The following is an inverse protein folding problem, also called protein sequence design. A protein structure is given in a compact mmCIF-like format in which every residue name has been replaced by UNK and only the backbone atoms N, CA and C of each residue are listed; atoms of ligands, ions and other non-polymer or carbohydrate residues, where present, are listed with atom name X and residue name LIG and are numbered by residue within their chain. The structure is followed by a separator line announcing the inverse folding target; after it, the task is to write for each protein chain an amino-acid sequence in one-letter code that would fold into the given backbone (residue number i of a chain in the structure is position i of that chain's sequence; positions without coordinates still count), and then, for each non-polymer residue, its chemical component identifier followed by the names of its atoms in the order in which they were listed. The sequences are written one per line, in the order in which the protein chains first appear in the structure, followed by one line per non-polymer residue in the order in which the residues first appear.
data_IF_608260476446
#
_entry.id   IF_608260476446
#
_cell.length_a   1.000
_cell.length_b   1.000
_cell.length_c   1.000
_cell.angle_alpha   90.00
_cell.angle_beta   90.00
_cell.angle_gamma   90.00
#
_symmetry.space_group_name_H-M   'P 1'
#
loop_
_entity.id
_entity.type
_entity.pdbx_description
1 polymer ?
#
# COMPACT_ATOMS: atom_id res chain seq x y z
N UNK A 1 19.07 -15.38 80.99
CA UNK A 1 20.82 -15.45 80.97
C UNK A 1 21.11 -14.60 79.39
N UNK A 2 22.44 -13.41 79.45
CA UNK A 2 22.37 -12.89 78.53
C UNK A 2 22.72 -12.67 77.24
N UNK A 3 22.26 -13.13 76.08
CA UNK A 3 22.91 -12.59 75.08
C UNK A 3 23.81 -11.35 74.40
N UNK A 4 24.91 -11.69 74.30
CA UNK A 4 25.89 -10.73 73.57
C UNK A 4 25.53 -9.47 72.23
N UNK A 5 26.12 -8.13 72.29
CA UNK A 5 25.37 -7.60 71.72
C UNK A 5 26.18 -7.73 70.18
N UNK A 6 25.03 -6.93 68.97
CA UNK A 6 25.80 -7.15 67.80
C UNK A 6 26.54 -6.12 67.39
N UNK A 7 27.44 -5.93 66.77
CA UNK A 7 28.76 -5.33 65.89
C UNK A 7 28.54 -4.69 65.23
N UNK A 8 28.72 -3.52 65.04
CA UNK A 8 28.19 -2.32 63.68
C UNK A 8 29.43 -2.88 62.82
N UNK A 9 28.96 -3.22 61.34
CA UNK A 9 29.98 -2.98 60.43
C UNK A 9 29.76 -1.61 59.44
N UNK A 10 30.24 -1.02 60.22
CA UNK A 10 30.48 0.85 59.36
C UNK A 10 31.41 0.31 57.91
N UNK A 11 30.32 0.66 56.37
CA UNK A 11 31.40 0.40 55.15
C UNK A 11 31.62 1.65 54.94
N UNK A 12 33.05 1.84 55.15
CA UNK A 12 33.33 3.51 54.02
C UNK A 12 33.15 3.22 53.02
N UNK A 13 32.87 4.70 52.59
CA UNK A 13 32.43 4.70 50.81
C UNK A 13 33.65 6.19 50.41
N UNK A 14 34.00 5.43 49.37
CA UNK A 14 35.17 6.24 48.80
C UNK A 14 34.88 7.67 48.31
N UNK A 15 35.20 8.72 48.08
CA UNK A 15 35.00 9.96 47.68
C UNK A 15 35.13 9.68 46.23
N UNK A 16 34.39 11.07 45.72
CA UNK A 16 34.38 11.63 44.44
C UNK A 16 35.21 12.14 43.44
N UNK A 17 36.19 11.59 42.77
CA UNK A 17 36.92 12.19 41.95
C UNK A 17 36.40 13.21 41.32
N UNK A 18 37.15 14.06 40.82
CA UNK A 18 36.48 15.91 40.74
C UNK A 18 36.36 16.16 38.87
N UNK A 19 35.24 17.20 39.19
CA UNK A 19 34.35 18.00 38.45
C UNK A 19 34.98 17.88 36.82
N UNK A 20 35.05 17.80 35.96
CA UNK A 20 34.85 17.90 34.30
C UNK A 20 35.01 19.18 34.08
N UNK A 21 35.19 20.17 33.59
CA UNK A 21 35.69 21.60 32.72
C UNK A 21 34.68 22.08 31.63
N UNK A 22 33.52 22.54 31.57
CA UNK A 22 33.21 22.83 30.21
C UNK A 22 33.93 23.47 29.63
N UNK A 23 34.63 23.27 28.13
CA UNK A 23 35.31 23.89 27.64
C UNK A 23 34.25 24.64 26.45
N UNK A 24 33.79 25.99 26.55
CA UNK A 24 32.84 26.32 25.83
C UNK A 24 33.67 26.72 23.96
N UNK A 25 33.50 25.96 23.39
CA UNK A 25 33.38 26.61 21.85
C UNK A 25 32.89 27.56 21.51
N UNK A 26 33.70 28.64 21.27
CA UNK A 26 32.95 28.97 20.29
C UNK A 26 32.58 29.28 18.74
N UNK A 27 31.32 29.37 18.22
CA UNK A 27 30.66 28.80 16.94
C UNK A 27 31.83 30.28 15.86
N UNK A 28 32.34 29.14 14.80
CA UNK A 28 33.21 30.36 14.52
C UNK A 28 32.52 30.11 12.93
N UNK A 29 32.47 31.75 12.39
CA UNK A 29 31.23 32.24 11.29
C UNK A 29 31.95 31.22 9.93
N UNK A 30 31.03 30.58 9.31
CA UNK A 30 31.40 30.13 7.95
C UNK A 30 30.79 31.59 7.00
N UNK A 31 31.87 32.02 6.20
CA UNK A 31 31.17 32.64 5.23
C UNK A 31 30.74 31.64 3.96
N UNK A 32 29.57 32.48 3.69
CA UNK A 32 29.16 31.33 2.66
C UNK A 32 29.27 32.51 0.93
N UNK A 33 30.27 32.29 -0.01
CA UNK A 33 30.14 32.97 -1.02
C UNK A 33 28.58 32.16 -1.76
N UNK A 34 28.14 33.43 -1.99
CA UNK A 34 27.19 33.08 -2.96
C UNK A 34 27.59 33.61 -4.38
N UNK A 35 27.41 32.37 -5.34
CA UNK A 35 27.65 32.03 -6.76
C UNK A 35 26.62 32.57 -7.51
N UNK A 36 26.56 33.87 -8.58
CA UNK A 36 25.47 34.42 -9.29
C UNK A 36 24.97 33.36 -10.19
N UNK A 37 23.66 33.14 -10.67
CA UNK A 37 23.27 31.90 -11.92
C UNK A 37 23.42 32.06 -12.71
N UNK A 38 23.85 31.04 -13.71
CA UNK A 38 23.93 31.14 -15.11
C UNK A 38 23.20 31.92 -16.26
N UNK A 39 23.50 32.57 -17.19
CA UNK A 39 22.30 33.22 -17.44
C UNK A 39 22.05 32.18 -18.98
N UNK A 40 20.82 32.03 -19.19
CA UNK A 40 20.28 31.74 -20.44
C UNK A 40 20.30 32.08 -21.63
N UNK A 41 21.39 31.41 -22.46
CA UNK A 41 21.42 31.64 -23.65
C UNK A 41 19.53 31.14 -24.76
N UNK A 42 19.42 32.33 -25.03
CA UNK A 42 18.08 32.42 -26.29
C UNK A 42 18.32 32.19 -27.89
N UNK A 43 18.47 30.40 -28.25
CA UNK A 43 18.46 30.18 -29.29
C UNK A 43 17.57 30.19 -29.85
N UNK A 44 17.59 31.37 -31.01
CA UNK A 44 16.73 31.52 -31.76
C UNK A 44 16.16 30.04 -32.89
N UNK A 45 14.93 29.70 -32.96
CA UNK A 45 13.99 28.33 -33.63
C UNK A 45 14.05 28.57 -35.03
N UNK A 46 14.12 28.79 -35.59
CA UNK A 46 14.02 28.79 -37.39
C UNK A 46 13.05 28.16 -37.49
N UNK A 47 11.44 28.53 -38.06
CA UNK A 47 10.36 27.71 -38.83
C UNK A 47 10.92 27.56 -40.20
N UNK A 48 10.43 26.03 -40.10
CA UNK A 48 10.37 25.19 -41.50
C UNK A 48 9.53 24.83 -41.75
N UNK A 49 8.82 25.51 -42.46
CA UNK A 49 7.48 25.11 -42.97
C UNK A 49 7.37 23.58 -44.00
N UNK A 50 6.86 22.90 -43.70
CA UNK A 50 6.18 21.56 -44.98
C UNK A 50 4.94 21.90 -45.09
N UNK A 51 4.27 21.72 -46.22
CA UNK A 51 3.31 22.19 -46.54
C UNK A 51 2.62 20.74 -46.94
N UNK A 52 1.19 20.11 -46.22
CA UNK A 52 1.40 18.56 -46.93
C UNK A 52 -0.40 19.11 -47.75
N UNK A 53 -0.14 19.01 -48.75
CA UNK A 53 -1.54 19.01 -50.07
C UNK A 53 -3.02 17.92 -48.87
N UNK A 54 -4.03 18.63 -48.77
CA UNK A 54 -4.66 17.49 -48.63
C UNK A 54 -5.64 17.37 -50.47
N UNK A 55 -6.15 16.78 -51.05
CA UNK A 55 -7.21 16.48 -51.87
C UNK A 55 -8.35 16.48 -51.25
N UNK A 56 -8.95 18.04 -52.10
CA UNK A 56 -10.38 18.25 -52.68
C UNK A 56 -11.49 17.57 -53.47
N UNK A 57 -12.27 16.40 -52.72
CA UNK A 57 -13.72 15.77 -53.40
C UNK A 57 -14.92 16.45 -53.45
N UNK A 58 -15.87 16.87 -54.20
CA UNK A 58 -16.90 18.02 -54.85
C UNK A 58 -17.62 17.42 -53.84
N UNK A 59 -18.51 18.69 -53.79
CA UNK A 59 -20.27 18.80 -53.36
C UNK A 59 -20.98 17.91 -54.49
N UNK A 60 -21.97 17.24 -54.10
CA UNK A 60 -22.86 17.54 -54.91
C UNK A 60 -24.19 17.85 -53.72
N UNK A 61 -25.45 18.73 -54.08
CA UNK A 61 -26.52 19.04 -53.08
C UNK A 61 -27.62 18.49 -53.93
N UNK A 62 -28.39 18.04 -53.14
CA UNK A 62 -30.03 17.84 -53.17
C UNK A 62 -30.73 17.83 -51.68
N UNK A 63 -31.75 18.54 -51.82
CA UNK A 63 -32.41 19.51 -50.92
C UNK A 63 -33.27 18.62 -49.97
N UNK A 64 -34.09 18.82 -48.76
CA UNK A 64 -34.69 17.71 -47.86
C UNK A 64 -36.04 17.88 -48.02
N UNK A 65 -36.04 16.67 -48.13
CA UNK A 65 -37.99 16.31 -47.98
C UNK A 65 -38.19 16.41 -46.38
N UNK A 66 -39.28 17.40 -45.99
CA UNK A 66 -39.90 17.42 -44.62
C UNK A 66 -41.05 16.67 -44.33
N UNK A 67 -40.65 15.41 -43.20
CA UNK A 67 -41.61 14.72 -42.64
C UNK A 67 -41.94 14.91 -41.16
N UNK A 68 -42.61 15.76 -41.02
CA UNK A 68 -43.61 16.00 -39.93
C UNK A 68 -44.00 14.82 -39.34
N UNK A 69 -43.76 14.50 -37.74
CA UNK A 69 -44.16 13.36 -37.65
C UNK A 69 -44.83 14.24 -35.94
N UNK A 70 -46.45 14.04 -35.88
CA UNK A 70 -47.05 14.41 -34.99
C UNK A 70 -46.94 13.71 -33.64
N UNK A 71 -46.78 14.73 -32.58
CA UNK A 71 -47.52 14.16 -31.30
C UNK A 71 -48.62 13.76 -31.02
N UNK A 72 -48.87 12.24 -30.20
CA UNK A 72 -49.86 12.04 -29.73
C UNK A 72 -49.94 11.16 -28.40
N UNK A 73 -50.35 11.59 -27.89
CA UNK A 73 -50.46 10.37 -26.27
C UNK A 73 -50.25 9.41 -25.78
N UNK A 74 -49.74 9.27 -24.61
CA UNK A 74 -49.29 8.50 -23.60
C UNK A 74 -50.33 7.33 -23.48
N UNK A 75 -49.92 6.14 -23.70
CA UNK A 75 -50.32 4.65 -23.28
C UNK A 75 -49.39 3.88 -22.53
N UNK A 76 -50.14 3.64 -21.08
CA UNK A 76 -49.07 2.74 -20.21
C UNK A 76 -48.36 1.68 -21.22
N UNK A 77 -47.07 1.42 -20.78
CA UNK A 77 -46.62 -0.15 -21.46
C UNK A 77 -46.41 -0.81 -19.75
N UNK A 78 -47.19 -1.90 -19.95
CA UNK A 78 -46.79 -2.68 -18.45
C UNK A 78 -45.66 -3.31 -18.48
N UNK A 79 -44.89 -3.50 -17.49
CA UNK A 79 -43.58 -4.20 -17.91
C UNK A 79 -43.45 -5.45 -17.03
N UNK A 80 -43.28 -6.38 -17.88
CA UNK A 80 -43.58 -7.31 -17.06
C UNK A 80 -41.81 -7.62 -16.20
N UNK A 81 -42.83 -8.55 -15.14
CA UNK A 81 -41.57 -8.66 -13.76
C UNK A 81 -40.74 -9.90 -13.95
N UNK A 82 -39.40 -8.69 -14.17
CA UNK A 82 -38.06 -9.53 -14.34
C UNK A 82 -37.79 -10.15 -12.98
N UNK A 83 -38.08 -11.82 -13.74
CA UNK A 83 -37.38 -13.07 -12.80
C UNK A 83 -36.23 -12.83 -12.21
N UNK A 84 -35.89 -11.76 -11.10
CA UNK A 84 -34.39 -12.01 -10.36
C UNK A 84 -33.92 -13.38 -10.69
N UNK A 85 -33.15 -13.27 -11.01
CA UNK A 85 -32.48 -14.50 -11.08
C UNK A 85 -31.58 -14.27 -9.68
N UNK A 86 -31.43 -15.20 -9.01
CA UNK A 86 -30.25 -15.25 -7.97
C UNK A 86 -28.47 -15.78 -8.38
N UNK A 87 -27.96 -15.07 -8.99
CA UNK A 87 -26.51 -15.29 -9.39
C UNK A 87 -26.25 -14.11 -7.92
N UNK A 88 -25.64 -15.45 -6.75
CA UNK A 88 -24.67 -15.11 -5.78
C UNK A 88 -23.53 -13.95 -6.38
N UNK A 89 -22.77 -12.85 -5.63
CA UNK A 89 -21.94 -12.63 -6.22
C UNK A 89 -20.89 -13.47 -6.46
N UNK A 90 -19.85 -13.29 -7.81
CA UNK A 90 -18.84 -14.66 -7.97
C UNK A 90 -18.01 -14.02 -7.50
N UNK A 91 -17.69 -14.53 -5.99
CA UNK A 91 -16.19 -14.75 -5.34
C UNK A 91 -15.60 -14.54 -6.35
N UNK A 92 -14.17 -13.65 -5.57
CA UNK A 92 -13.23 -13.70 -6.41
C UNK A 92 -12.26 -14.58 -5.96
N UNK A 93 -11.87 -15.61 -7.09
CA UNK A 93 -10.59 -16.63 -6.12
C UNK A 93 -9.64 -15.94 -6.02
N UNK A 94 -9.09 -16.94 -5.11
CA UNK A 94 -7.59 -16.67 -4.58
C UNK A 94 -6.83 -17.14 -6.10
N UNK A 95 -5.84 -16.96 -6.40
CA UNK A 95 -4.50 -16.69 -7.21
C UNK A 95 -4.39 -18.26 -6.94
N UNK A 96 -4.41 -19.22 -7.93
CA UNK A 96 -3.27 -20.68 -7.46
C UNK A 96 -2.20 -20.54 -7.39
N UNK A 97 -1.77 -20.63 -6.11
CA UNK A 97 -0.35 -20.76 -5.67
C UNK A 97 0.62 -21.39 -6.94
N UNK A 98 -0.08 -22.78 -7.64
CA UNK A 98 1.22 -23.44 -8.77
C UNK A 98 1.42 -22.11 -9.88
N UNK A 99 0.77 -21.00 -9.78
CA UNK A 99 1.08 -19.67 -10.30
C UNK A 99 2.40 -18.87 -10.53
N UNK A 100 2.79 -19.20 -9.00
CA UNK A 100 4.22 -18.44 -8.30
C UNK A 100 5.60 -20.07 -9.11
N UNK A 101 6.44 -18.95 -9.02
CA UNK A 101 7.79 -20.14 -8.92
C UNK A 101 8.26 -21.12 -7.24
N UNK A 102 8.39 -22.53 -7.45
CA UNK A 102 8.79 -22.75 -6.23
C UNK A 102 9.62 -22.34 -5.14
N UNK A 103 10.74 -21.46 -5.80
CA UNK A 103 11.34 -20.45 -5.24
C UNK A 103 10.65 -19.03 -4.45
N UNK A 104 9.73 -18.58 -4.91
CA UNK A 104 9.06 -17.44 -4.76
C UNK A 104 9.25 -16.97 -3.54
N UNK A 105 9.14 -17.59 -2.54
CA UNK A 105 9.57 -17.21 -0.53
C UNK A 105 11.22 -17.20 -0.34
N UNK A 106 12.06 -17.65 -1.28
CA UNK A 106 13.65 -17.62 -1.22
C UNK A 106 13.80 -16.00 -1.88
N UNK A 107 13.14 -15.83 -3.06
CA UNK A 107 13.41 -14.36 -4.05
C UNK A 107 12.92 -13.51 -3.02
N UNK A 108 11.34 -13.94 -2.66
CA UNK A 108 11.03 -12.70 -1.51
C UNK A 108 11.80 -12.59 -0.47
N UNK A 109 12.34 -13.49 0.30
CA UNK A 109 13.26 -13.17 1.72
C UNK A 109 14.28 -12.13 1.29
N UNK A 110 14.86 -12.58 0.37
CA UNK A 110 16.22 -11.20 -0.15
C UNK A 110 15.90 -10.02 -0.27
N UNK A 111 14.79 -9.72 -0.63
CA UNK A 111 14.23 -8.21 -1.17
C UNK A 111 14.15 -7.48 0.51
N UNK A 112 15.04 -6.24 -0.25
CA UNK A 112 14.99 -5.34 1.05
C UNK A 112 13.77 -4.14 1.26
N UNK A 113 13.20 -4.21 1.79
CA UNK A 113 12.42 -3.11 2.27
C UNK A 113 12.64 -2.20 3.72
N UNK A 114 12.05 -1.34 4.04
CA UNK A 114 12.40 -0.19 5.24
C UNK A 114 11.46 -0.43 5.95
N UNK A 115 11.56 -0.20 7.05
CA UNK A 115 10.46 -0.08 8.00
C UNK A 115 9.52 1.64 8.17
N UNK A 116 8.92 1.70 8.95
CA UNK A 116 8.24 3.06 9.12
C UNK A 116 9.08 4.10 9.95
N UNK A 117 10.04 3.83 10.18
CA UNK A 117 11.14 4.73 10.82
C UNK A 117 12.30 4.78 9.68
N UNK A 118 12.76 4.22 8.74
CA UNK A 118 13.66 4.17 7.54
C UNK A 118 14.51 3.21 7.66
N UNK A 119 14.63 2.22 8.65
CA UNK A 119 15.90 1.78 8.52
C UNK A 119 15.19 0.34 7.51
N UNK A 120 16.53 -0.13 6.42
CA UNK A 120 16.26 -1.65 6.17
C UNK A 120 16.36 -2.77 6.84
N UNK A 121 15.47 -3.24 5.77
CA UNK A 121 15.26 -5.02 6.67
C UNK A 121 14.94 -5.65 5.41
N UNK A 122 15.42 -7.14 6.05
CA UNK A 122 14.79 -8.00 4.59
C UNK A 122 13.42 -8.65 4.63
N UNK A 123 12.52 -9.26 4.03
CA UNK A 123 11.86 -9.90 4.79
C UNK A 123 12.31 -11.45 5.19
N UNK A 124 13.18 -12.21 5.10
CA UNK A 124 13.63 -12.90 5.62
C UNK A 124 13.84 -12.83 7.07
N UNK A 125 13.97 -11.75 7.99
CA UNK A 125 14.15 -11.32 9.17
C UNK A 125 13.10 -11.10 9.83
N UNK A 126 12.08 -11.25 8.90
CA UNK A 126 10.35 -10.69 9.50
C UNK A 126 9.62 -11.77 10.07
N UNK A 127 9.93 -12.89 10.06
CA UNK A 127 9.20 -14.34 10.74
C UNK A 127 10.01 -15.25 10.07
N UNK A 128 10.20 -16.15 11.26
CA UNK A 128 10.68 -17.80 11.30
C UNK A 128 10.49 -18.34 9.67
N UNK A 129 11.59 -18.32 8.94
CA UNK A 129 12.10 -19.25 7.93
C UNK A 129 11.75 -20.36 7.33
N UNK A 130 11.92 -21.38 8.68
CA UNK A 130 11.64 -22.73 8.67
C UNK A 130 10.50 -22.91 8.84
N UNK A 131 9.27 -22.42 9.83
CA UNK A 131 8.27 -22.87 10.33
C UNK A 131 7.23 -21.57 11.06
N UNK A 132 7.38 -20.20 10.96
CA UNK A 132 6.73 -19.33 11.31
C UNK A 132 6.11 -18.81 10.36
N UNK A 133 4.67 -18.33 10.18
CA UNK A 133 3.73 -18.17 9.59
C UNK A 133 3.27 -16.43 9.41
N UNK A 134 3.46 -16.10 8.32
CA UNK A 134 3.38 -14.42 7.41
C UNK A 134 2.15 -14.52 6.80
N UNK A 135 1.40 -13.35 7.31
CA UNK A 135 0.26 -12.64 6.36
C UNK A 135 1.40 -11.48 5.77
N UNK A 136 1.62 -11.63 4.30
CA UNK A 136 2.19 -10.36 4.18
C UNK A 136 1.25 -9.65 3.25
N UNK A 137 0.70 -8.50 3.71
CA UNK A 137 0.03 -7.08 3.08
C UNK A 137 0.31 -6.64 2.29
N UNK A 138 0.12 -6.28 0.68
CA UNK A 138 0.89 -5.92 -0.04
C UNK A 138 -0.36 -4.43 -0.81
N UNK A 139 0.15 -3.11 0.34
CA UNK A 139 -0.96 -1.95 0.00
C UNK A 139 -0.38 -1.64 -1.25
N UNK A 140 -1.42 -0.92 -2.18
CA UNK A 140 -1.10 -0.44 -3.41
C UNK A 140 -0.02 0.75 -3.09
N UNK A 141 -0.33 1.78 -2.31
CA UNK A 141 0.18 2.57 -2.03
C UNK A 141 0.07 3.45 -0.65
N UNK A 142 0.58 3.89 0.37
CA UNK A 142 0.17 4.80 1.59
C UNK A 142 -0.98 5.76 1.32
N UNK A 143 -1.22 6.77 0.32
CA UNK A 143 -1.97 7.77 -0.28
C UNK A 143 -3.40 7.10 -0.97
N UNK A 144 -3.51 5.60 -0.90
CA UNK A 144 -4.68 5.28 -1.81
C UNK A 144 -5.61 5.25 -0.84
N UNK A 145 -7.09 5.50 -0.79
CA UNK A 145 -8.18 5.51 0.22
C UNK A 145 -8.48 4.09 0.74
N UNK A 146 -8.51 3.58 -0.52
CA UNK A 146 -8.93 1.88 -0.49
C UNK A 146 -7.71 1.39 0.68
N UNK A 147 -6.13 1.62 0.65
CA UNK A 147 -5.85 0.84 1.53
C UNK A 147 -5.23 1.62 2.87
N UNK A 148 -6.57 2.58 2.93
CA UNK A 148 -6.52 3.00 4.94
C UNK A 148 -7.73 1.81 5.38
N UNK A 149 -8.61 1.61 4.25
CA UNK A 149 -9.79 0.90 4.38
C UNK A 149 -9.24 -0.81 4.72
N UNK A 150 -8.17 -0.97 3.63
CA UNK A 150 -7.75 -2.42 4.34
C UNK A 150 -6.69 -2.34 5.22
N UNK A 151 -5.74 -1.40 5.77
CA UNK A 151 -5.18 -0.71 6.77
C UNK A 151 -5.91 -0.87 8.35
N UNK A 152 -7.10 -0.25 8.12
CA UNK A 152 -7.78 -0.33 9.00
C UNK A 152 -8.36 -1.61 9.64
N UNK A 153 -9.01 -2.33 9.13
CA UNK A 153 -9.55 -3.91 8.98
C UNK A 153 -8.26 -5.01 9.44
N UNK A 154 -6.70 -4.69 8.68
CA UNK A 154 -5.84 -5.45 8.98
C UNK A 154 -5.51 -4.61 10.68
N UNK A 155 -5.26 -3.50 11.25
CA UNK A 155 -5.27 -3.42 12.60
C UNK A 155 -6.55 -3.72 13.65
N UNK A 156 -7.51 -3.63 12.96
CA UNK A 156 -8.34 -4.27 13.84
C UNK A 156 -8.62 -5.26 14.18
N UNK A 157 -7.86 -6.19 13.29
CA UNK A 157 -7.44 -7.53 13.41
C UNK A 157 -6.01 -8.39 13.83
N UNK A 158 -5.18 -7.69 14.07
CA UNK A 158 -3.75 -7.64 14.43
C UNK A 158 -3.51 -8.85 16.31
N UNK A 159 -4.88 -9.04 16.57
CA UNK A 159 -4.97 -9.37 17.60
C UNK A 159 -5.46 -11.00 17.59
N UNK A 160 -6.16 -11.34 16.31
CA UNK A 160 -6.26 -12.48 15.76
C UNK A 160 -5.21 -13.36 15.23
N UNK A 161 -4.52 -12.39 14.34
CA UNK A 161 -3.10 -12.70 13.79
C UNK A 161 -2.44 -13.26 15.01
N UNK A 162 -1.98 -12.65 16.06
CA UNK A 162 -0.82 -12.83 16.97
C UNK A 162 -1.41 -13.92 17.82
N UNK A 163 -2.50 -13.98 18.00
CA UNK A 163 -3.25 -15.22 19.09
C UNK A 163 -3.20 -16.06 18.24
N UNK A 164 -2.80 -16.59 17.25
CA UNK A 164 -2.72 -17.48 15.98
C UNK A 164 -0.95 -17.82 16.44
N UNK A 165 -0.01 -16.89 16.22
CA UNK A 165 1.09 -16.99 16.25
C UNK A 165 1.42 -16.30 14.51
N UNK A 166 0.47 -16.06 13.84
CA UNK A 166 1.28 -15.52 12.60
C UNK A 166 1.42 -14.01 12.75
N UNK A 167 2.75 -14.09 12.05
CA UNK A 167 3.35 -12.28 11.96
C UNK A 167 2.11 -11.62 10.72
N UNK A 168 1.97 -10.49 11.17
CA UNK A 168 1.23 -9.48 10.47
C UNK A 168 1.96 -8.44 9.18
N UNK A 169 2.48 -8.43 8.47
CA UNK A 169 3.46 -7.54 7.19
C UNK A 169 3.00 -7.06 6.61
N UNK A 170 2.22 -5.39 6.33
CA UNK A 170 1.84 -4.40 5.74
C UNK A 170 3.06 -3.78 5.20
N UNK A 171 2.94 -3.66 3.97
CA UNK A 171 3.84 -3.56 3.06
C UNK A 171 3.27 -2.21 1.97
N UNK A 172 3.52 -0.85 1.97
CA UNK A 172 3.09 -0.16 0.60
C UNK A 172 4.25 0.50 -0.07
N UNK A 173 3.93 0.53 -0.95
CA UNK A 173 4.62 1.43 -2.35
C UNK A 173 4.71 3.14 -1.58
N UNK A 174 6.37 3.85 -1.85
CA UNK A 174 6.13 5.17 -0.95
C UNK A 174 6.98 5.06 -0.04
N UNK A 175 8.13 6.27 0.13
CA UNK A 175 9.03 6.56 1.34
C UNK A 175 8.69 6.08 2.80
N UNK A 176 9.73 5.68 3.51
CA UNK A 176 9.41 5.44 5.05
C UNK A 176 8.08 6.66 5.89
N UNK A 177 9.04 7.50 5.02
CA UNK A 177 7.89 9.15 5.80
C UNK A 177 6.54 8.75 5.15
N UNK A 178 5.88 8.52 4.15
CA UNK A 178 4.19 8.18 3.37
C UNK A 178 4.24 6.64 5.06
N UNK A 179 4.87 5.53 4.93
CA UNK A 179 4.34 4.68 5.94
C UNK A 179 3.94 5.29 7.41
N UNK A 180 4.82 6.16 8.17
CA UNK A 180 4.60 7.10 8.88
C UNK A 180 3.15 8.09 9.40
N UNK A 181 2.84 8.78 8.37
CA UNK A 181 1.83 9.17 8.44
C UNK A 181 0.69 8.26 8.66
N UNK A 182 0.82 6.88 7.63
CA UNK A 182 0.13 6.40 7.90
C UNK A 182 -0.59 5.62 9.27
N UNK A 183 0.86 5.37 10.32
CA UNK A 183 0.84 5.17 11.51
C UNK A 183 0.25 6.16 12.30
N UNK A 184 0.93 7.12 12.42
CA UNK A 184 0.52 8.50 12.96
C UNK A 184 -1.38 8.28 12.83
N UNK A 185 -1.85 8.65 11.49
CA UNK A 185 -3.12 8.99 11.17
C UNK A 185 -4.09 7.95 11.72
N UNK A 186 -3.83 7.09 11.32
CA UNK A 186 -5.21 5.77 11.51
C UNK A 186 -4.62 4.53 12.32
N UNK A 187 -4.05 5.12 13.05
CA UNK A 187 -3.18 4.31 14.06
C UNK A 187 -2.65 3.29 14.08
N UNK A 188 -1.83 2.47 13.23
CA UNK A 188 -1.05 1.18 12.40
C UNK A 188 -0.20 1.44 13.19
N UNK A 189 -0.62 0.11 13.98
CA UNK A 189 0.74 -0.96 14.33
C UNK A 189 1.86 -0.45 13.55
N UNK A 190 3.00 0.27 14.16
CA UNK A 190 4.16 0.97 13.07
C UNK A 190 5.19 -0.62 13.24
N UNK A 191 5.27 -1.37 13.88
CA UNK A 191 6.20 -2.89 13.89
C UNK A 191 5.45 -3.74 13.01
N UNK A 192 4.30 -3.67 12.23
CA UNK A 192 3.75 -4.22 11.11
C UNK A 192 3.83 -3.70 9.71
N UNK A 193 4.03 -2.60 9.69
CA UNK A 193 4.16 -1.65 8.88
C UNK A 193 5.53 -1.10 8.50
N UNK A 194 5.54 -1.70 6.61
CA UNK A 194 6.94 -1.01 5.84
C UNK A 194 6.69 -1.24 4.32
N UNK A 195 7.86 -0.32 3.99
CA UNK A 195 7.61 0.30 2.47
C UNK A 195 8.53 -0.09 1.52
N UNK A 196 8.54 -0.72 0.64
CA UNK A 196 8.75 -0.58 -0.46
C UNK A 196 9.09 0.42 -1.52
N UNK A 197 9.93 1.48 -1.74
CA UNK A 197 9.60 2.44 -2.66
C UNK A 197 9.98 1.98 -3.79
N UNK A 198 10.69 0.74 -4.28
CA UNK A 198 11.04 0.62 -5.15
C UNK A 198 10.72 -0.22 -6.63
N UNK A 199 9.37 -0.84 -5.27
CA UNK A 199 7.89 -2.04 -5.01
C UNK A 199 8.72 -3.46 -6.02
N UNK A 200 9.97 -3.75 -5.35
CA UNK A 200 10.80 -4.78 -5.62
C UNK A 200 10.10 -5.61 -5.24
N UNK A 201 9.18 -6.18 -3.88
CA UNK A 201 8.59 -7.24 -3.42
C UNK A 201 7.43 -7.36 -4.26
N UNK A 202 6.76 -6.12 -4.93
CA UNK A 202 5.89 -6.14 -6.12
C UNK A 202 5.85 -7.12 -7.29
N UNK A 203 7.18 -6.64 -7.91
CA UNK A 203 7.27 -7.41 -9.01
C UNK A 203 8.41 -9.05 -8.72
N UNK A 204 8.84 -9.04 -7.62
CA UNK A 204 8.61 -10.51 -7.01
C UNK A 204 7.82 -11.42 -6.78
N UNK A 205 6.49 -11.06 -6.61
CA UNK A 205 5.25 -11.32 -6.68
C UNK A 205 4.36 -11.09 -7.62
N UNK A 206 4.54 -10.55 -8.55
CA UNK A 206 4.02 -10.64 -10.15
C UNK A 206 2.75 -9.60 -10.00
N UNK A 207 2.92 -8.61 -9.35
CA UNK A 207 1.34 -7.55 -8.56
C UNK A 207 1.65 -7.18 -10.19
N UNK A 208 -0.36 -6.64 -10.59
CA UNK A 208 -0.45 -5.94 -11.34
C UNK A 208 0.06 -4.46 -11.28
N UNK A 209 0.23 -3.47 -12.63
CA UNK A 209 0.17 -2.59 -12.50
C UNK A 209 -0.61 -1.93 -14.35
N UNK A 210 -0.80 -0.89 -14.18
CA UNK A 210 -1.78 0.15 -15.10
C UNK A 210 -2.70 0.98 -15.10
N UNK A 211 -2.96 1.48 -15.68
CA UNK A 211 -4.17 2.47 -15.89
C UNK A 211 -5.88 1.74 -15.76
N UNK A 212 -5.63 0.71 -16.60
CA UNK A 212 -6.91 0.17 -17.36
C UNK A 212 -7.70 -0.64 -15.82
N UNK A 213 -6.69 -1.25 -15.36
CA UNK A 213 -6.55 -1.56 -13.99
C UNK A 213 -7.36 -0.93 -12.56
N UNK A 214 -6.00 -0.13 -12.39
CA UNK A 214 -6.70 1.31 -11.61
C UNK A 214 -7.90 1.71 -11.91
N UNK A 215 -8.55 2.21 -12.65
CA UNK A 215 -9.29 2.98 -12.74
C UNK A 215 -11.06 2.82 -13.65
N UNK A 216 -10.47 1.67 -13.89
CA UNK A 216 -11.81 1.05 -15.33
C UNK A 216 -12.31 -0.61 -15.22
N UNK A 217 -11.78 -1.17 -13.81
CA UNK A 217 -11.55 -2.88 -13.67
C UNK A 217 -12.94 -2.73 -13.23
N UNK A 218 -13.95 -3.61 -13.61
CA UNK A 218 -15.06 -3.60 -12.73
C UNK A 218 -14.93 -4.11 -11.04
N UNK A 219 -13.71 -4.92 -10.74
CA UNK A 219 -13.39 -5.33 -9.61
C UNK A 219 -13.93 -4.38 -8.56
N UNK A 220 -13.61 -2.62 -9.27
CA UNK A 220 -13.75 -1.91 -8.08
C UNK A 220 -14.95 -1.39 -7.37
N UNK A 221 -16.11 -1.73 -8.63
CA UNK A 221 -17.61 -1.50 -8.17
C UNK A 221 -17.88 -1.92 -7.00
N UNK A 222 -16.74 -2.84 -6.35
CA UNK A 222 -17.18 -3.19 -4.84
C UNK A 222 -16.90 -2.03 -3.68
N UNK A 223 -16.17 -1.59 -4.04
CA UNK A 223 -15.66 0.28 -3.28
C UNK A 223 -17.02 0.84 -3.02
N UNK A 224 -17.96 0.57 -4.25
CA UNK A 224 -19.24 1.65 -3.90
C UNK A 224 -20.03 0.88 -2.74
N UNK A 225 -20.32 -0.61 -2.51
CA UNK A 225 -20.63 -1.19 -1.34
C UNK A 225 -20.15 -1.35 0.04
N UNK A 226 -19.08 -0.17 0.36
CA UNK A 226 -18.00 -0.44 1.63
C UNK A 226 -18.23 0.87 1.64
N UNK A 227 -19.04 2.20 1.63
CA UNK A 227 -18.76 3.35 1.16
C UNK A 227 -18.97 3.97 2.74
N UNK A 228 -19.42 3.57 3.59
CA UNK A 228 -19.33 3.83 5.22
C UNK A 228 -17.99 3.52 6.04
N UNK A 229 -17.58 2.14 5.66
CA UNK A 229 -15.93 1.59 5.89
C UNK A 229 -15.04 2.36 5.51
N UNK A 230 -15.08 2.57 4.06
CA UNK A 230 -13.95 3.55 3.41
C UNK A 230 -13.97 4.45 4.42
N UNK A 231 -15.18 5.55 4.03
CA UNK A 231 -15.15 7.45 5.18
C UNK A 231 -15.14 6.91 6.57
N UNK A 232 -14.99 6.38 7.52
CA UNK A 232 -14.75 5.75 8.45
C UNK A 232 -13.01 5.82 8.67
N UNK A 233 -11.95 4.82 7.78
CA UNK A 233 -11.10 4.59 7.44
C UNK A 233 -10.76 5.70 6.65
N UNK A 234 -10.86 6.62 6.14
CA UNK A 234 -10.23 7.83 5.66
C UNK A 234 -10.64 9.52 6.57
N UNK A 235 -11.07 9.18 7.72
CA UNK A 235 -11.57 10.45 8.34
C UNK A 235 -10.42 11.45 8.63
N UNK A 236 -8.67 10.56 8.56
CA UNK A 236 -7.58 11.02 8.48
C UNK A 236 -6.87 11.67 7.64
N UNK A 237 -7.34 11.20 6.22
CA UNK A 237 -6.68 10.85 5.09
C UNK A 237 -6.18 12.17 4.79
N UNK A 238 -4.59 12.18 4.17
CA UNK A 238 -3.49 13.50 3.67
C UNK A 238 -3.79 13.05 2.33
N UNK A 239 -3.22 13.65 1.33
CA UNK A 239 -2.56 13.23 0.13
C UNK A 239 -1.28 13.11 -0.13
N UNK A 240 -0.74 13.91 1.13
CA UNK A 240 0.92 13.66 1.40
C UNK A 240 1.11 12.42 1.81
N UNK A 241 0.45 11.25 2.12
CA UNK A 241 1.07 10.04 2.09
C UNK A 241 1.09 9.57 0.85
N UNK A 242 0.69 9.98 -0.34
CA UNK A 242 0.73 9.43 -2.01
C UNK A 242 2.68 9.47 -1.89
N UNK A 243 2.72 8.22 -2.54
CA UNK A 243 4.30 8.50 -3.21
C UNK A 243 4.79 9.42 -3.95
N UNK A 244 5.98 9.98 -3.82
CA UNK A 244 6.90 11.29 -4.35
C UNK A 244 6.63 10.90 -5.96
N UNK A 245 7.08 9.61 -6.37
CA UNK A 245 6.79 8.95 -7.68
C UNK A 245 5.57 8.80 -7.83
N UNK A 246 5.07 9.13 -9.03
CA UNK A 246 3.26 9.00 -9.09
C UNK A 246 3.15 7.93 -9.79
N UNK A 247 4.07 7.40 -10.70
CA UNK A 247 3.85 6.15 -11.63
C UNK A 247 3.24 4.88 -10.54
N UNK A 248 3.56 5.12 -9.19
CA UNK A 248 3.54 4.06 -8.09
C UNK A 248 1.74 4.33 -7.22
N UNK A 249 1.32 4.99 -8.27
CA UNK A 249 -0.66 4.97 -8.32
C UNK A 249 -0.93 4.28 -8.89
N UNK A 250 -0.78 3.29 -9.81
CA UNK A 250 -0.54 2.60 -11.15
C UNK A 250 -0.51 0.94 -9.98
N UNK A 251 -0.07 1.13 -9.46
CA UNK A 251 0.38 -0.03 -8.56
C UNK A 251 -1.29 -0.83 -7.94
N UNK A 252 -0.85 -2.47 -8.28
CA UNK A 252 -2.17 -3.11 -7.42
C UNK A 252 -1.45 -3.83 -6.27
N UNK A 253 -2.47 -4.06 -5.42
CA UNK A 253 -1.83 -4.77 -3.93
C UNK A 253 -2.11 -6.02 -4.10
N UNK A 254 -2.41 -6.92 -3.04
CA UNK A 254 -2.39 -7.70 -2.95
C UNK A 254 -2.11 -8.88 -1.09
N UNK A 255 -2.59 -10.39 -1.91
CA UNK A 255 -2.81 -10.60 -0.14
C UNK A 255 -1.99 -11.84 -0.54
N UNK A 256 -0.85 -12.66 0.89
CA UNK A 256 0.21 -13.76 0.20
C UNK A 256 0.08 -14.08 2.04
N UNK A 257 0.26 -15.67 2.20
CA UNK A 257 0.58 -16.37 3.24
C UNK A 257 1.63 -16.80 3.14
N UNK A 258 2.15 -17.11 3.83
CA UNK A 258 3.49 -17.71 4.00
C UNK A 258 3.50 -18.28 5.09
N UNK A 259 4.41 -20.11 5.12
CA UNK A 259 4.64 -20.79 6.25
C UNK A 259 6.28 -21.13 6.12
N UNK A 260 7.15 -20.72 6.89
CA UNK A 260 8.28 -20.25 6.71
C UNK A 260 8.35 -20.09 4.92
N UNK A 261 9.00 -20.11 4.58
CA UNK A 261 9.52 -19.91 2.58
C UNK A 261 7.75 -20.71 1.96
N UNK A 262 7.07 -21.61 2.41
CA UNK A 262 6.08 -22.06 1.61
C UNK A 262 5.30 -21.12 1.29
N UNK A 263 4.89 -20.85 0.13
CA UNK A 263 3.88 -20.00 -0.35
C UNK A 263 2.24 -21.08 -0.01
N UNK A 264 1.19 -20.56 0.62
CA UNK A 264 0.23 -21.37 0.95
C UNK A 264 -1.08 -20.65 0.40
N UNK A 265 -1.00 -19.29 0.10
CA UNK A 265 -2.30 -18.74 -0.44
C UNK A 265 -1.50 -17.56 -1.11
N UNK A 266 -2.07 -17.20 -1.89
CA UNK A 266 -2.03 -15.72 -3.16
C UNK A 266 -3.28 -15.15 -3.58
N UNK A 267 -3.05 -14.10 -3.15
CA UNK A 267 -4.26 -13.44 -4.41
C UNK A 267 -3.69 -11.82 -4.62
N UNK A 268 -3.88 -11.92 -5.88
CA UNK A 268 -3.51 -10.17 -6.54
C UNK A 268 -4.93 -9.76 -6.72
N UNK A 269 -4.75 -8.67 -6.39
CA UNK A 269 -5.86 -7.31 -6.98
C UNK A 269 -6.15 -6.73 -7.72
N UNK A 270 -7.44 -7.52 -8.12
CA UNK A 270 -7.46 -7.05 -9.89
C UNK A 270 -8.24 -5.76 -10.08
N UNK A 271 -8.28 -5.07 -9.45
CA UNK A 271 -8.49 -3.69 -9.37
C UNK A 271 -8.01 -2.70 -7.74
N UNK A 272 -8.15 -1.35 -7.96
CA UNK A 272 -8.91 -0.63 -6.91
C UNK A 272 -9.87 -1.16 -5.94
N UNK A 273 -9.18 -1.67 -4.55
CA UNK A 273 -10.13 -1.39 -3.54
C UNK A 273 -10.89 -3.42 -3.41
N UNK A 274 -10.24 -4.49 -4.62
CA UNK A 274 -10.33 -5.57 -4.87
C UNK A 274 -9.77 -6.28 -3.70
N UNK A 275 -9.74 -5.56 -2.01
CA UNK A 275 -8.57 -6.78 -1.44
C UNK A 275 -9.69 -8.35 -0.76
N UNK A 276 -8.89 -8.79 -0.44
CA UNK A 276 -8.76 -9.87 0.07
C UNK A 276 -9.85 -10.16 1.11
N UNK A 277 -10.93 -11.18 1.41
CA UNK A 277 -11.90 -11.20 2.21
C UNK A 277 -10.95 -11.60 3.84
N UNK A 278 -10.72 -10.95 4.93
CA UNK A 278 -9.66 -11.54 5.90
C UNK A 278 -10.42 -12.45 6.53
N UNK A 279 -11.40 -12.91 7.04
CA UNK A 279 -11.97 -13.96 6.87
C UNK A 279 -11.10 -15.63 6.56
N UNK A 280 -11.03 -15.56 5.33
CA UNK A 280 -10.44 -16.81 5.00
C UNK A 280 -8.80 -16.82 4.87
N UNK A 281 -7.85 -15.62 4.13
CA UNK A 281 -6.71 -15.50 5.28
C UNK A 281 -6.97 -15.81 6.78
N UNK A 282 -7.86 -15.39 7.62
CA UNK A 282 -7.73 -16.43 9.16
C UNK A 282 -7.76 -17.85 8.86
N UNK A 283 -9.24 -17.98 8.37
CA UNK A 283 -9.12 -19.64 8.33
C UNK A 283 -8.53 -20.50 7.72
N UNK A 284 -7.35 -20.07 6.98
CA UNK A 284 -6.33 -20.31 6.25
C UNK A 284 -4.92 -20.49 7.28
N UNK A 285 -4.76 -19.51 8.00
CA UNK A 285 -3.73 -18.99 8.89
C UNK A 285 -4.25 -20.07 10.28
N UNK A 286 -5.80 -20.81 10.85
CA UNK A 286 -6.15 -21.45 11.77
C UNK A 286 -5.99 -22.95 11.42
N UNK A 287 -6.22 -22.75 9.73
CA UNK A 287 -6.57 -24.73 10.07
C UNK A 287 -5.27 -24.99 10.26
N UNK A 288 -3.73 -24.96 9.47
CA UNK A 288 -2.61 -25.44 9.14
C UNK A 288 -1.88 -25.67 10.06
N UNK A 289 -1.81 -26.84 11.13
CA UNK A 289 -1.29 -27.26 12.57
C UNK A 289 -0.19 -26.93 12.32
N UNK A 290 -0.14 -26.34 13.54
CA UNK A 290 1.83 -25.66 14.23
C UNK A 290 2.42 -27.40 14.33
N UNK A 291 3.10 -27.51 13.59
CA UNK A 291 3.98 -29.21 13.97
C UNK A 291 4.82 -28.37 14.55
#
# INVERSE_FOLDING_TARGET
MVLPPHKNFLLSLPDPHPAFRSLSLKPKAMATTISPPPQTLILKRSSISTSVCFPSSQRLVSAPQTCSVSVNSVSSIHFPKSKRLNRSPARAQASSVASFSQNVGDLLGDVSIFTATGEPVKFKDLWDQKQGMAVVALLRHFGCPCCWELASVLKESKERFDSAGVKLIAVGVGAPSKARILAERLPFPIDCLYADPDRKAYDVLGLYYGVGRTFFNPASAKVFSRFETLRNAVKNYTIEATPDDRSGVLQQGGMFVFRGKELLYARKDEGTGDHAPLDDIINICCKVPIS
#
